data_IF_767626202621
#
_entry.id   IF_767626202621
#
_cell.length_a   1.000
_cell.length_b   1.000
_cell.length_c   1.000
_cell.angle_alpha   90.00
_cell.angle_beta   90.00
_cell.angle_gamma   90.00
#
_symmetry.space_group_name_H-M   'P 1'
#
loop_
_entity.id
_entity.type
_entity.pdbx_description
1 polymer ?
#
# COMPACT_ATOMS: atom_id res chain seq x y z
N UNK A 1 13.56 -30.99 -19.51
CA UNK A 1 13.62 -29.90 -18.89
C UNK A 1 13.69 -30.05 -17.56
N UNK A 2 14.08 -30.16 -16.52
CA UNK A 2 13.91 -30.63 -15.01
C UNK A 2 15.05 -29.53 -14.06
N UNK A 3 14.21 -28.23 -14.22
CA UNK A 3 15.28 -26.88 -13.13
C UNK A 3 14.90 -27.26 -11.80
N UNK A 4 16.34 -26.94 -11.18
CA UNK A 4 16.83 -27.32 -9.71
C UNK A 4 16.17 -26.25 -8.97
N UNK A 5 15.83 -25.31 -9.13
CA UNK A 5 14.93 -24.18 -8.58
C UNK A 5 13.98 -23.50 -9.52
N UNK A 6 12.82 -23.13 -9.34
CA UNK A 6 11.49 -22.83 -10.31
C UNK A 6 11.20 -21.40 -9.22
N UNK A 7 10.48 -20.62 -10.03
CA UNK A 7 10.38 -19.36 -8.79
C UNK A 7 8.61 -19.20 -10.19
N UNK A 8 7.66 -19.32 -9.28
CA UNK A 8 6.32 -19.07 -9.93
C UNK A 8 5.61 -18.22 -9.49
N UNK A 9 5.01 -16.94 -10.27
CA UNK A 9 4.49 -15.69 -9.14
C UNK A 9 3.17 -15.88 -10.30
N UNK A 10 2.10 -15.32 -9.47
CA UNK A 10 0.56 -14.69 -9.85
C UNK A 10 0.95 -12.97 -9.82
N UNK A 11 -0.67 -12.31 -10.52
CA UNK A 11 -1.00 -10.99 -10.44
C UNK A 11 -1.63 -11.29 -8.93
N UNK A 12 -2.02 -10.07 -8.94
CA UNK A 12 -2.82 -9.94 -7.55
C UNK A 12 -4.12 -9.17 -8.07
N UNK A 13 -4.23 -8.92 -9.29
CA UNK A 13 -6.04 -8.36 -9.90
C UNK A 13 -7.22 -9.05 -9.41
N UNK A 14 -7.08 -10.65 -8.87
CA UNK A 14 -8.37 -11.31 -8.32
C UNK A 14 -8.47 -10.40 -7.02
N UNK A 15 -7.27 -10.26 -6.23
CA UNK A 15 -7.14 -9.92 -5.04
C UNK A 15 -7.96 -8.51 -4.86
N UNK A 16 -7.52 -7.32 -5.78
CA UNK A 16 -7.62 -6.19 -6.08
C UNK A 16 -8.82 -5.84 -6.77
N UNK A 17 -9.73 -6.62 -7.07
CA UNK A 17 -11.51 -6.91 -7.25
C UNK A 17 -12.26 -7.48 -6.41
N UNK A 18 -11.67 -8.88 -5.84
CA UNK A 18 -12.72 -9.31 -5.36
C UNK A 18 -12.46 -9.92 -4.16
N UNK A 19 -13.19 -10.14 -2.77
CA UNK A 19 -12.92 -9.90 -1.31
C UNK A 19 -13.12 -11.32 -1.49
N UNK A 20 -12.00 -12.15 -0.11
CA UNK A 20 -12.05 -13.25 0.18
C UNK A 20 -14.12 -13.67 0.32
N UNK A 21 -14.14 -15.38 -0.06
CA UNK A 21 -15.25 -15.47 0.32
C UNK A 21 -16.25 -15.39 -1.59
N UNK A 22 -15.66 -14.23 -2.36
CA UNK A 22 -16.30 -13.84 -3.81
C UNK A 22 -16.40 -15.59 -4.34
N UNK A 23 -17.12 -15.75 -5.14
CA UNK A 23 -17.45 -16.77 -6.07
C UNK A 23 -15.59 -17.07 -6.91
N UNK A 24 -15.35 -15.64 -7.29
CA UNK A 24 -14.70 -15.52 -8.27
C UNK A 24 -13.18 -15.57 -7.71
N UNK A 25 -12.70 -15.24 -6.55
CA UNK A 25 -11.62 -15.56 -5.56
C UNK A 25 -11.47 -16.74 -5.18
N UNK A 26 -12.65 -17.10 -4.43
CA UNK A 26 -12.16 -19.12 -4.23
C UNK A 26 -12.53 -19.93 -5.53
N UNK A 27 -12.57 -19.50 -6.55
CA UNK A 27 -12.28 -20.32 -8.04
C UNK A 27 -11.37 -19.89 -8.16
N UNK A 28 -10.31 -19.17 -8.31
CA UNK A 28 -8.63 -18.78 -8.35
C UNK A 28 -8.33 -19.41 -7.52
N UNK A 29 -8.31 -19.09 -6.27
CA UNK A 29 -7.93 -20.00 -5.16
C UNK A 29 -7.89 -21.82 -5.52
N UNK A 30 -9.09 -22.22 -5.64
CA UNK A 30 -9.14 -23.62 -5.93
C UNK A 30 -8.50 -24.13 -6.94
N UNK A 31 -8.42 -23.43 -8.65
CA UNK A 31 -6.77 -23.53 -9.37
C UNK A 31 -5.70 -23.34 -9.46
N UNK A 32 -5.46 -22.32 -8.09
CA UNK A 32 -4.16 -22.47 -7.46
C UNK A 32 -3.43 -23.84 -6.67
N UNK A 33 -4.73 -23.89 -5.79
CA UNK A 33 -4.32 -25.01 -5.10
C UNK A 33 -4.27 -26.13 -6.03
N UNK A 34 -4.87 -26.62 -7.26
CA UNK A 34 -4.62 -27.91 -8.24
C UNK A 34 -3.93 -27.98 -8.29
N UNK A 35 -2.81 -26.81 -9.37
CA UNK A 35 -1.62 -26.35 -9.91
C UNK A 35 -0.81 -27.05 -9.08
N UNK A 36 -0.61 -26.91 -7.42
CA UNK A 36 0.33 -26.55 -6.32
C UNK A 36 0.25 -28.15 -6.06
N UNK A 37 -0.86 -28.74 -6.80
CA UNK A 37 -1.25 -29.93 -6.31
C UNK A 37 -0.19 -30.72 -7.02
N UNK A 38 -0.84 -30.42 -8.67
CA UNK A 38 0.10 -31.42 -9.80
C UNK A 38 2.00 -31.42 -9.85
N UNK A 39 2.17 -29.91 -9.03
CA UNK A 39 3.79 -29.55 -8.69
C UNK A 39 4.52 -30.52 -7.67
N UNK A 40 3.47 -30.56 -6.72
CA UNK A 40 3.88 -31.39 -5.25
C UNK A 40 3.79 -32.83 -5.52
N UNK A 41 4.77 -33.38 -6.76
CA UNK A 41 5.14 -34.88 -6.94
C UNK A 41 6.91 -35.01 -6.80
N UNK A 42 7.11 -36.10 -6.46
CA UNK A 42 8.72 -36.33 -6.78
C UNK A 42 9.64 -35.91 -5.66
N UNK A 43 9.28 -35.45 -4.36
CA UNK A 43 9.84 -34.98 -3.78
C UNK A 43 10.04 -33.56 -4.10
N UNK A 44 9.34 -32.87 -4.24
CA UNK A 44 9.87 -31.40 -4.77
C UNK A 44 9.00 -30.59 -3.21
N UNK A 45 9.94 -29.55 -2.88
CA UNK A 45 9.73 -28.99 -1.81
C UNK A 45 9.08 -27.74 -2.47
N UNK A 46 7.90 -27.18 -2.24
CA UNK A 46 7.00 -26.36 -2.22
C UNK A 46 7.08 -25.01 -1.35
N UNK A 47 7.44 -24.05 -1.34
CA UNK A 47 6.97 -22.80 -0.45
C UNK A 47 6.29 -21.63 -1.01
N UNK A 48 5.22 -21.22 -0.28
CA UNK A 48 3.86 -20.76 -0.77
C UNK A 48 4.38 -19.21 0.40
N UNK A 49 4.50 -17.93 -0.66
CA UNK A 49 4.33 -16.70 0.29
C UNK A 49 3.86 -15.97 -0.46
N UNK A 50 3.61 -14.86 0.22
CA UNK A 50 2.71 -13.73 -0.44
C UNK A 50 3.92 -12.39 -0.20
N UNK A 51 3.58 -11.40 -0.89
CA UNK A 51 5.00 -9.86 -0.88
C UNK A 51 4.06 -9.00 0.43
N UNK A 52 2.07 -9.01 0.04
CA UNK A 52 1.34 -8.49 1.07
C UNK A 52 -0.11 -8.79 1.30
N UNK A 53 -0.94 -8.29 2.43
CA UNK A 53 -2.22 -8.81 2.08
C UNK A 53 -3.05 -7.47 1.32
N UNK A 54 -4.52 -8.11 1.16
CA UNK A 54 -5.19 -7.35 0.40
C UNK A 54 -6.20 -6.91 1.39
N UNK A 55 -6.59 -5.35 1.16
CA UNK A 55 -7.82 -4.57 2.40
C UNK A 55 -8.56 -4.07 1.69
N UNK A 56 -10.28 -3.94 1.90
CA UNK A 56 -10.86 -2.91 1.59
C UNK A 56 -11.07 -1.46 2.00
N UNK A 57 -10.75 -0.98 1.30
CA UNK A 57 -10.34 0.77 1.34
C UNK A 57 -11.17 2.19 0.80
N UNK A 58 -12.72 1.17 0.67
CA UNK A 58 -13.58 2.03 0.64
C UNK A 58 -14.71 2.20 1.65
N UNK A 59 -15.19 3.53 1.74
CA UNK A 59 -16.24 3.63 2.61
C UNK A 59 -17.84 3.03 2.80
N UNK A 60 -18.58 2.89 3.74
CA UNK A 60 -19.95 2.43 3.15
C UNK A 60 -20.52 2.72 2.30
N UNK A 61 -20.12 3.75 1.44
CA UNK A 61 -21.09 4.22 0.35
C UNK A 61 -20.50 3.81 -1.14
N UNK A 62 -19.29 3.08 -0.51
CA UNK A 62 -18.65 2.90 -1.25
C UNK A 62 -17.53 3.61 -2.54
N UNK A 63 -17.54 5.17 -1.97
CA UNK A 63 -16.78 6.25 -2.31
C UNK A 63 -15.14 5.51 -1.47
N UNK A 64 -13.96 5.99 -2.54
CA UNK A 64 -12.60 5.44 -1.83
C UNK A 64 -12.37 6.23 -0.63
N UNK A 65 -11.61 5.73 0.46
CA UNK A 65 -11.06 5.87 1.86
C UNK A 65 -9.57 6.53 1.50
N UNK A 66 -9.73 7.48 1.07
CA UNK A 66 -8.32 7.93 0.89
C UNK A 66 -7.70 9.54 1.94
N UNK A 67 -6.46 9.36 2.12
CA UNK A 67 -5.82 10.70 2.56
C UNK A 67 -4.93 11.41 2.11
N UNK A 68 -5.25 12.75 1.50
CA UNK A 68 -4.12 12.83 0.43
C UNK A 68 -3.12 14.06 1.43
N UNK A 69 -2.00 13.14 1.64
CA UNK A 69 -1.17 13.69 2.81
C UNK A 69 -0.29 15.50 1.78
N UNK A 70 -0.01 15.63 0.34
CA UNK A 70 0.38 16.22 -0.15
C UNK A 70 -0.36 17.76 0.15
N UNK A 71 -1.82 17.97 0.29
CA UNK A 71 -2.63 18.33 0.25
C UNK A 71 -2.45 19.36 1.74
N UNK A 72 -2.42 18.18 2.61
CA UNK A 72 -2.41 18.61 3.99
C UNK A 72 -0.94 19.48 4.22
N UNK A 73 -0.11 19.18 3.89
CA UNK A 73 1.30 19.80 4.14
C UNK A 73 0.94 20.99 3.55
N UNK A 74 1.05 21.01 2.31
CA UNK A 74 1.23 22.55 1.63
C UNK A 74 0.43 23.17 1.90
N UNK A 75 -1.23 22.91 2.77
CA UNK A 75 -2.12 23.81 3.29
C UNK A 75 -1.29 24.52 4.41
N UNK A 76 -0.69 23.52 4.92
CA UNK A 76 0.21 23.93 6.51
C UNK A 76 1.50 24.56 6.68
N UNK A 77 2.63 23.92 5.55
CA UNK A 77 3.79 24.52 5.74
C UNK A 77 3.67 25.48 4.51
N UNK A 78 3.17 25.60 3.27
CA UNK A 78 3.00 26.16 1.73
C UNK A 78 3.71 25.22 0.81
N UNK A 79 3.52 25.64 -0.38
CA UNK A 79 3.35 24.26 -1.41
C UNK A 79 5.01 24.44 -1.22
N UNK A 80 5.31 23.04 -2.14
CA UNK A 80 6.83 22.52 -2.21
C UNK A 80 7.59 22.85 -0.85
N UNK A 81 6.86 23.03 0.30
CA UNK A 81 7.72 22.46 1.38
C UNK A 81 8.13 21.45 2.19
N UNK A 82 7.58 20.34 1.15
CA UNK A 82 7.53 18.89 1.19
C UNK A 82 7.28 18.27 -0.05
N UNK A 83 7.79 16.53 0.18
CA UNK A 83 7.55 15.92 -0.99
C UNK A 83 6.68 14.62 -0.67
N UNK A 84 5.49 14.32 -0.61
CA UNK A 84 5.27 12.95 -0.32
C UNK A 84 5.30 11.85 -1.41
N UNK A 85 5.87 11.19 -1.32
CA UNK A 85 6.25 9.81 -2.04
C UNK A 85 5.12 8.35 -1.56
N UNK A 86 5.25 7.87 -2.20
CA UNK A 86 4.20 6.84 -2.04
C UNK A 86 4.69 5.54 -3.02
N UNK A 87 4.81 4.02 -2.35
CA UNK A 87 5.53 2.99 -3.00
C UNK A 87 5.62 3.06 -4.29
N UNK A 88 4.20 3.38 -4.85
CA UNK A 88 3.76 2.75 -6.22
C UNK A 88 3.47 4.47 -6.67
N UNK A 89 3.88 4.53 -7.90
CA UNK A 89 3.76 6.13 -8.37
C UNK A 89 3.27 5.54 -9.58
N UNK A 90 2.24 4.43 -10.07
CA UNK A 90 1.91 4.23 -11.57
C UNK A 90 0.65 5.23 -11.57
N UNK A 91 1.09 6.23 -12.65
CA UNK A 91 -0.28 7.33 -12.98
C UNK A 91 -2.01 6.61 -13.49
N UNK A 92 -1.80 5.33 -13.93
CA UNK A 92 -2.79 4.47 -13.88
C UNK A 92 -3.54 3.89 -12.58
N UNK A 93 -3.56 5.04 -11.64
CA UNK A 93 -4.61 4.48 -10.34
C UNK A 93 -5.61 3.85 -10.61
N UNK A 94 -6.45 4.34 -11.67
CA UNK A 94 -7.74 3.36 -11.88
C UNK A 94 -7.84 1.78 -12.12
N UNK A 95 -6.56 1.22 -12.73
CA UNK A 95 -6.59 0.42 -13.08
C UNK A 95 -6.45 -0.99 -11.52
N UNK A 96 -5.34 -0.46 -11.15
CA UNK A 96 -4.49 -0.78 -9.51
C UNK A 96 -4.82 -0.46 -8.40
N UNK A 97 -5.60 0.16 -8.37
CA UNK A 97 -5.63 1.11 -6.96
C UNK A 97 -4.21 1.15 -6.00
N UNK A 98 -3.34 1.93 -7.04
CA UNK A 98 -2.44 1.78 -6.74
C UNK A 98 -2.05 3.08 -5.53
N UNK A 99 -2.86 3.26 -4.76
CA UNK A 99 -2.91 4.08 -3.39
C UNK A 99 -2.56 2.53 -2.45
N UNK A 100 -2.00 2.55 -1.73
CA UNK A 100 -1.42 1.60 -0.55
C UNK A 100 -1.87 2.96 0.74
N UNK A 101 -1.34 1.91 1.63
CA UNK A 101 -1.43 2.33 3.38
C UNK A 101 0.04 2.88 3.30
N UNK A 102 0.65 3.35 2.80
CA UNK A 102 2.36 3.82 3.53
C UNK A 102 2.60 5.09 2.43
N UNK A 103 3.22 5.79 3.20
CA UNK A 103 4.05 6.79 2.73
C UNK A 103 5.25 7.27 3.08
N UNK A 104 6.35 7.93 2.55
CA UNK A 104 7.34 8.67 3.12
C UNK A 104 7.60 9.79 2.18
N UNK A 105 8.14 11.49 3.81
CA UNK A 105 7.62 12.63 3.51
C UNK A 105 9.39 12.69 3.46
N UNK A 106 9.91 13.71 2.17
CA UNK A 106 10.67 15.07 2.58
C UNK A 106 10.76 15.88 3.02
N UNK A 107 11.17 16.55 3.88
CA UNK A 107 10.95 18.26 3.98
C UNK A 107 11.99 19.29 3.62
N UNK A 108 11.97 20.47 3.08
CA UNK A 108 13.04 21.29 2.45
C UNK A 108 13.44 21.43 4.28
N UNK A 109 13.11 21.75 4.73
CA UNK A 109 13.11 22.46 5.90
C UNK A 109 13.11 21.54 7.25
N UNK A 110 14.58 20.96 7.54
CA UNK A 110 14.77 20.16 8.06
C UNK A 110 13.82 20.27 9.43
N UNK A 111 14.07 21.45 9.96
CA UNK A 111 13.99 22.00 11.54
C UNK A 111 12.26 21.74 11.85
N UNK A 112 11.69 21.76 10.81
CA UNK A 112 10.06 21.15 10.46
C UNK A 112 9.52 20.08 10.49
N UNK A 113 10.08 18.84 10.58
CA UNK A 113 10.21 17.79 10.86
C UNK A 113 9.08 17.59 12.04
N UNK A 114 9.73 18.15 13.09
CA UNK A 114 8.74 17.51 14.37
C UNK A 114 7.00 18.06 14.27
N UNK A 115 7.27 19.83 13.37
CA UNK A 115 6.15 20.03 13.41
C UNK A 115 5.22 19.44 12.44
N UNK A 116 6.06 18.77 10.95
CA UNK A 116 5.09 18.15 10.49
C UNK A 116 4.25 16.38 11.05
N UNK A 117 5.57 16.14 12.10
CA UNK A 117 4.90 14.75 12.41
C UNK A 117 3.51 15.06 13.35
N UNK A 118 3.82 16.35 14.25
CA UNK A 118 2.64 16.71 14.96
C UNK A 118 1.16 16.65 14.08
N UNK A 119 1.49 17.37 13.14
CA UNK A 119 0.31 17.56 12.33
C UNK A 119 -0.60 16.52 11.29
N UNK A 120 0.69 15.56 10.80
CA UNK A 120 0.07 14.28 10.65
C UNK A 120 -0.56 13.58 11.49
N UNK A 121 0.04 13.03 12.81
CA UNK A 121 -0.64 12.35 14.10
C UNK A 121 -2.08 13.19 14.48
N UNK A 122 -2.65 14.46 13.94
CA UNK A 122 -3.74 14.66 14.03
C UNK A 122 -4.55 13.72 13.25
N UNK A 123 -3.93 13.43 12.82
CA UNK A 123 -5.38 12.28 11.87
C UNK A 123 -5.60 11.24 12.33
N UNK A 124 -6.65 10.89 12.43
CA UNK A 124 -7.01 9.78 13.27
C UNK A 124 -6.76 8.32 12.71
N UNK A 125 -6.81 8.36 11.22
CA UNK A 125 -6.71 7.73 10.14
C UNK A 125 -5.34 6.81 9.69
N UNK A 126 -4.20 7.76 10.13
CA UNK A 126 -2.66 8.05 10.34
C UNK A 126 -2.39 7.02 12.23
N UNK A 127 -1.63 5.68 11.76
CA UNK A 127 -1.85 4.93 13.06
C UNK A 127 -0.27 4.72 13.27
N UNK A 128 0.62 4.88 12.48
CA UNK A 128 1.81 5.51 12.26
C UNK A 128 2.54 6.23 12.00
N UNK A 129 3.67 6.83 12.69
CA UNK A 129 4.18 8.55 12.09
C UNK A 129 5.36 8.76 12.95
N UNK A 130 6.37 8.17 12.58
CA UNK A 130 8.11 8.04 13.10
C UNK A 130 9.02 8.83 11.90
N UNK A 131 10.04 9.23 12.97
CA UNK A 131 11.22 10.09 11.96
C UNK A 131 11.82 8.72 11.21
N UNK A 132 12.63 8.69 10.28
CA UNK A 132 13.67 8.39 8.83
C UNK A 132 13.70 6.85 10.51
N UNK A 133 14.96 7.89 10.96
CA UNK A 133 15.73 6.79 12.28
C UNK A 133 14.95 6.03 12.60
N UNK A 134 14.02 6.41 13.82
CA UNK A 134 12.94 4.93 14.22
C UNK A 134 12.10 4.55 13.22
N UNK A 135 11.44 4.98 12.07
CA UNK A 135 11.29 3.65 11.57
C UNK A 135 11.57 2.99 10.38
N UNK A 136 13.44 3.33 10.22
CA UNK A 136 13.91 2.10 9.14
C UNK A 136 14.81 1.21 10.17
N UNK A 137 14.64 1.42 11.62
CA UNK A 137 15.37 0.59 12.84
C UNK A 137 13.56 -0.55 13.05
N UNK A 138 13.07 0.51 13.49
CA UNK A 138 11.84 -0.43 13.89
C UNK A 138 11.39 -1.90 12.36
N UNK A 139 11.26 -1.03 11.14
CA UNK A 139 10.40 -1.57 9.48
C UNK A 139 11.71 -2.28 8.94
N UNK A 140 12.99 -2.36 9.64
CA UNK A 140 14.07 -2.56 8.20
C UNK A 140 14.20 -1.97 7.10
N UNK A 141 13.54 -0.77 7.13
CA UNK A 141 14.25 0.22 5.40
C UNK A 141 15.65 0.65 5.20
N UNK A 142 15.74 0.84 4.30
CA UNK A 142 16.55 1.64 3.70
C UNK A 142 16.78 3.06 4.39
N UNK A 143 17.65 3.34 5.32
CA UNK A 143 17.80 4.89 5.54
C UNK A 143 18.16 5.89 4.49
N UNK A 144 18.60 5.77 3.63
CA UNK A 144 19.13 6.48 2.36
C UNK A 144 18.44 6.63 1.53
N UNK A 145 17.23 5.62 1.60
CA UNK A 145 15.89 5.18 0.27
C UNK A 145 14.38 5.99 1.29
N UNK A 146 14.75 6.22 2.52
CA UNK A 146 13.72 6.89 2.93
C UNK A 146 13.26 8.38 3.14
N UNK A 147 12.19 8.90 3.28
CA UNK A 147 12.30 10.15 3.34
C UNK A 147 12.63 10.80 4.99
N UNK A 148 12.20 11.58 5.63
CA UNK A 148 12.57 11.95 6.71
C UNK A 148 11.16 11.46 7.85
N UNK A 149 10.18 11.56 7.27
CA UNK A 149 9.12 11.33 8.20
C UNK A 149 8.44 9.52 7.40
N UNK A 150 8.12 8.31 7.95
CA UNK A 150 7.81 7.36 7.83
C UNK A 150 6.45 7.48 7.96
N UNK A 151 4.92 7.24 7.14
CA UNK A 151 3.85 7.30 8.05
C UNK A 151 2.38 5.90 7.15
N UNK A 152 2.20 5.28 7.90
CA UNK A 152 1.00 4.07 7.75
C UNK A 152 -0.36 4.73 8.19
N UNK A 153 -1.07 4.60 6.95
CA UNK A 153 -2.30 4.50 7.59
C UNK A 153 -3.24 3.59 8.26
N UNK A 154 -4.41 3.36 8.90
CA UNK A 154 -5.20 2.41 9.06
C UNK A 154 -5.34 1.26 8.36
N UNK A 155 -6.01 0.21 8.23
CA UNK A 155 -6.38 -1.44 8.32
C UNK A 155 -7.08 -0.70 6.79
N UNK A 156 -7.81 0.49 6.66
CA UNK A 156 -9.43 0.88 5.82
C UNK A 156 -9.17 1.54 5.03
N UNK A 157 -7.71 2.11 5.47
CA UNK A 157 -7.60 4.02 4.72
C UNK A 157 -6.39 3.45 3.92
N UNK A 158 -6.50 4.76 2.45
CA UNK A 158 -5.28 4.74 1.87
C UNK A 158 -4.58 5.92 2.03
N UNK A 159 -3.31 6.08 1.85
CA UNK A 159 -2.56 7.37 1.38
C UNK A 159 -2.50 7.77 0.18
N UNK A 160 -2.94 8.96 -0.69
CA UNK A 160 -2.40 9.54 -1.56
C UNK A 160 -1.65 11.02 -1.33
N UNK A 161 -0.62 10.98 -2.59
CA UNK A 161 0.02 12.53 -2.52
C UNK A 161 -1.07 13.68 -2.35
N UNK A 162 -1.87 13.96 -3.58
CA UNK A 162 -2.56 15.02 -3.72
C UNK A 162 -3.82 14.13 -4.46
N UNK A 163 -5.40 15.18 -4.02
CA UNK A 163 -6.35 14.41 -4.85
C UNK A 163 -6.10 15.28 -6.42
N UNK A 164 -5.47 16.02 -7.07
CA UNK A 164 -5.62 16.15 -8.13
C UNK A 164 -4.40 14.85 -8.90
N UNK A 165 -3.31 14.43 -7.95
CA UNK A 165 -3.15 13.59 -9.10
C UNK A 165 -3.42 12.07 -9.38
N UNK A 166 -4.44 12.05 -7.95
CA UNK A 166 -5.28 10.14 -8.00
C UNK A 166 -6.70 10.69 -8.07
N UNK A 167 -7.53 10.66 -9.04
CA UNK A 167 -8.04 10.90 -9.90
C UNK A 167 -9.37 9.61 -9.89
N UNK A 168 -9.84 9.36 -8.43
CA UNK A 168 -10.42 8.04 -8.05
C UNK A 168 -11.69 8.55 -8.25
N UNK A 169 -12.73 9.07 -9.28
CA UNK A 169 -13.82 9.31 -9.39
C UNK A 169 -14.50 8.10 -10.57
N UNK A 170 -12.81 7.56 -10.78
CA UNK A 170 -13.36 6.67 -12.57
C UNK A 170 -13.23 5.60 -12.09
N UNK A 171 -13.25 5.04 -10.95
CA UNK A 171 -13.40 3.58 -10.39
C UNK A 171 -14.80 2.98 -10.18
N UNK A 172 -14.80 2.15 -10.53
CA UNK A 172 -16.13 1.54 -11.34
C UNK A 172 -16.70 0.49 -10.18
N UNK A 173 -15.49 0.22 -9.39
CA UNK A 173 -15.85 -1.44 -7.94
C UNK A 173 -15.00 -0.67 -6.72
N UNK A 174 -15.22 -1.12 -5.24
CA UNK A 174 -14.88 -0.69 -4.16
C UNK A 174 -13.83 -0.40 -4.31
N UNK A 175 -12.51 0.09 -3.84
CA UNK A 175 -11.54 0.45 -3.77
C UNK A 175 -10.93 -1.18 -3.16
N UNK A 176 -9.53 -1.83 -3.51
CA UNK A 176 -9.08 -2.64 -2.98
C UNK A 176 -7.49 -2.78 -2.42
N UNK A 177 -6.73 -2.77 -1.67
CA UNK A 177 -5.46 -2.16 -1.59
C UNK A 177 -4.84 -2.86 -0.54
N UNK A 178 -3.12 -2.63 -0.56
CA UNK A 178 -2.21 -2.98 0.14
C UNK A 178 -1.51 -2.22 1.07
N UNK A 179 -0.41 -3.02 1.66
CA UNK A 179 0.04 -2.01 2.62
C UNK A 179 -0.35 -1.70 4.17
N UNK A 180 0.11 -0.95 5.00
CA UNK A 180 0.13 -1.07 6.40
C UNK A 180 0.16 -2.28 7.28
N UNK A 181 0.28 -2.40 8.79
CA UNK A 181 0.42 -3.13 9.65
C UNK A 181 -0.61 -3.95 9.90
N UNK A 182 -1.42 -4.35 9.14
CA UNK A 182 -2.22 -4.98 9.22
C UNK A 182 -2.75 -6.27 8.43
N UNK A 183 -2.88 -7.76 8.61
CA UNK A 183 -3.71 -9.03 8.25
C UNK A 183 -4.44 -8.97 7.19
#
# INVERSE_FOLDING_TARGET
>A
FKPDIMYLSTTDFIQHKYAPGDQVANTFYAMFDKYIGELNVNNNSIIITADHGMQPKSKADGSPNAIYLQDILDKKFGEHSSKVILPITDPYVVHHGALGSFATIYLKDKSKINDAMEEIKKIKEIEVVVSNEAGCEEYDLPKDRMGDIICMSSKYMTIGSSESSHDLSKLKEPLRSHGGLHE
#
